data_IF_121541739113
#
_entry.id   IF_121541739113
#
_cell.length_a   1.000
_cell.length_b   1.000
_cell.length_c   1.000
_cell.angle_alpha   90.00
_cell.angle_beta   90.00
_cell.angle_gamma   90.00
#
_symmetry.space_group_name_H-M   'P 1'
#
loop_
_entity.id
_entity.type
_entity.pdbx_description
1 polymer ?
#
# COMPACT_ATOMS: atom_id res chain seq x y z
N UNK A 1 -15.86 -5.02 15.47
CA UNK A 1 -15.10 -4.85 16.36
C UNK A 1 -13.77 -5.17 15.14
N UNK A 2 -13.23 -3.77 15.44
CA UNK A 2 -12.35 -3.07 14.17
C UNK A 2 -10.99 -4.22 14.63
N UNK A 3 -9.91 -4.89 13.80
CA UNK A 3 -8.98 -5.14 13.67
C UNK A 3 -8.48 -4.57 14.30
N UNK A 4 -7.38 -4.38 15.24
CA UNK A 4 -6.64 -3.72 15.61
C UNK A 4 -5.22 -3.98 14.47
N UNK A 5 -4.77 -2.35 13.90
CA UNK A 5 -4.17 -2.29 12.73
C UNK A 5 -2.72 -3.44 13.39
N UNK A 6 -2.00 -3.88 13.05
CA UNK A 6 -0.74 -4.24 13.79
C UNK A 6 0.84 -3.26 14.16
N UNK A 7 1.29 -3.27 15.25
CA UNK A 7 2.42 -2.56 15.43
C UNK A 7 3.59 -1.87 14.31
N UNK A 8 3.65 -3.41 13.36
CA UNK A 8 4.87 -3.85 12.25
C UNK A 8 4.54 -2.38 11.05
N UNK A 9 2.76 -2.67 11.20
CA UNK A 9 1.85 -1.82 10.04
C UNK A 9 1.81 -0.28 10.43
N UNK A 10 1.88 0.05 11.69
CA UNK A 10 1.63 1.50 12.12
C UNK A 10 2.83 2.18 12.08
N UNK A 11 4.39 1.02 12.71
CA UNK A 11 5.87 1.81 12.31
C UNK A 11 6.00 2.01 11.14
N UNK A 12 5.61 1.43 9.85
CA UNK A 12 6.40 1.62 8.44
C UNK A 12 5.17 2.44 8.24
N UNK A 13 3.73 2.60 7.77
CA UNK A 13 3.34 3.83 7.41
C UNK A 13 4.12 4.62 8.41
N UNK A 14 4.38 5.12 8.98
CA UNK A 14 4.36 6.29 9.91
C UNK A 14 6.17 6.65 9.32
N UNK A 15 6.91 5.85 9.23
CA UNK A 15 8.34 6.09 8.38
C UNK A 15 8.48 6.63 7.17
N UNK A 16 7.39 6.17 6.48
CA UNK A 16 6.65 6.66 4.50
C UNK A 16 6.69 8.06 4.67
N UNK A 17 6.96 8.62 4.27
CA UNK A 17 6.78 10.12 3.55
C UNK A 17 5.43 10.00 2.68
N UNK A 18 4.67 11.31 2.73
CA UNK A 18 3.32 11.30 1.97
C UNK A 18 3.48 10.60 0.42
N UNK A 19 4.89 11.23 -0.20
CA UNK A 19 5.16 11.09 -1.59
C UNK A 19 5.11 9.45 -1.50
N UNK A 20 6.05 8.65 -0.77
CA UNK A 20 5.95 6.94 -0.44
C UNK A 20 4.97 6.39 -0.27
N UNK A 21 4.22 6.78 0.33
CA UNK A 21 2.51 6.35 0.72
C UNK A 21 2.03 6.13 -0.44
N UNK A 22 1.69 7.41 -1.31
CA UNK A 22 0.94 7.62 -2.32
C UNK A 22 1.65 6.59 -3.47
N UNK A 23 2.99 6.19 -3.80
CA UNK A 23 3.68 5.48 -4.67
C UNK A 23 3.02 3.64 -4.07
N UNK A 24 3.06 3.52 -2.62
CA UNK A 24 2.45 2.16 -2.66
C UNK A 24 1.09 1.95 -2.56
N UNK A 25 0.29 3.28 -2.29
CA UNK A 25 -1.09 2.90 -2.90
C UNK A 25 -1.33 2.48 -4.48
N UNK A 26 -0.36 2.82 -5.37
CA UNK A 26 -0.52 3.20 -6.65
C UNK A 26 -0.09 1.98 -7.28
N UNK A 27 0.81 1.45 -6.48
CA UNK A 27 1.55 0.00 -6.89
C UNK A 27 1.16 -0.88 -6.87
N UNK A 28 -0.26 -1.19 -5.57
CA UNK A 28 -1.17 -2.03 -4.97
C UNK A 28 -2.21 -1.59 -6.36
N UNK A 29 -2.57 -0.56 -6.63
CA UNK A 29 -3.79 -0.60 -7.41
C UNK A 29 -3.25 -0.91 -8.63
N UNK A 30 -1.89 -0.61 -9.45
CA UNK A 30 -1.65 -1.56 -10.85
C UNK A 30 -1.97 -3.02 -10.53
N UNK A 31 -1.22 -3.22 -9.31
CA UNK A 31 -1.60 -4.87 -9.24
C UNK A 31 -2.67 -5.48 -9.32
N UNK A 32 -3.97 -4.42 -8.48
CA UNK A 32 -5.25 -5.18 -8.52
C UNK A 32 -5.83 -4.78 -9.89
N UNK A 33 -5.53 -3.97 -10.60
CA UNK A 33 -6.30 -3.95 -11.97
C UNK A 33 -5.44 -4.96 -13.30
N UNK A 34 -4.16 -4.95 -12.87
CA UNK A 34 -3.66 -6.10 -13.47
C UNK A 34 -3.76 -7.50 -13.35
N UNK A 35 -3.89 -7.87 -12.07
CA UNK A 35 -4.20 -9.82 -11.96
C UNK A 35 -5.51 -9.58 -11.61
N UNK A 36 -6.34 -9.02 -10.64
CA UNK A 36 -7.51 -9.25 -10.38
C UNK A 36 -8.40 -8.60 -11.51
N UNK A 37 -8.61 -7.92 -12.31
CA UNK A 37 -9.31 -6.78 -13.04
C UNK A 37 -9.99 -6.02 -12.58
N UNK A 38 -9.67 -5.51 -11.51
CA UNK A 38 -10.38 -4.63 -10.41
C UNK A 38 -11.38 -3.01 -11.65
N UNK A 39 -12.38 -2.76 -11.37
CA UNK A 39 -12.72 -1.48 -12.27
C UNK A 39 -11.77 -0.63 -12.17
N UNK A 40 -11.47 0.16 -12.83
CA UNK A 40 -11.19 1.34 -13.13
C UNK A 40 -12.05 2.50 -12.24
N UNK A 41 -12.85 2.20 -12.31
CA UNK A 41 -14.13 3.39 -11.14
C UNK A 41 -13.57 3.39 -10.31
N UNK A 42 -13.11 2.15 -9.42
CA UNK A 42 -12.63 2.04 -8.33
C UNK A 42 -11.26 2.32 -7.92
N UNK A 43 -10.50 2.14 -8.70
CA UNK A 43 -8.69 2.75 -8.90
C UNK A 43 -8.38 3.51 -10.08
N UNK A 44 -8.76 4.84 -10.22
CA UNK A 44 -9.01 5.16 -11.67
C UNK A 44 -8.77 6.90 -11.43
N UNK A 45 -9.15 7.44 -12.49
CA UNK A 45 -8.28 8.99 -12.59
C UNK A 45 -9.24 9.70 -11.61
N UNK A 46 -10.06 9.23 -10.97
CA UNK A 46 -11.19 9.77 -9.85
C UNK A 46 -10.38 10.30 -8.47
N UNK A 47 -9.61 8.50 -8.01
CA UNK A 47 -9.34 8.25 -6.88
C UNK A 47 -7.46 8.26 -7.04
N UNK A 48 -6.99 8.54 -7.94
CA UNK A 48 -5.67 9.33 -8.48
C UNK A 48 -5.44 10.94 -7.57
N UNK A 49 -6.76 11.75 -8.17
CA UNK A 49 -7.26 13.04 -8.20
C UNK A 49 -7.46 13.34 -6.53
N UNK A 50 -7.41 12.15 -5.74
CA UNK A 50 -8.45 12.68 -4.47
C UNK A 50 -6.58 11.82 -3.81
N UNK A 51 -5.97 11.14 -4.25
CA UNK A 51 -4.22 10.89 -3.54
C UNK A 51 -3.38 12.20 -3.74
N UNK A 52 -3.45 13.06 -5.01
CA UNK A 52 -2.82 13.79 -5.14
C UNK A 52 -3.34 15.48 -4.52
N UNK A 53 -4.52 15.57 -4.19
CA UNK A 53 -5.28 16.50 -3.03
C UNK A 53 -4.85 16.09 -1.82
N UNK A 54 -4.59 14.93 -1.69
CA UNK A 54 -4.18 14.78 0.15
C UNK A 54 -2.83 14.85 0.43
N UNK A 55 -2.21 14.85 -1.26
CA UNK A 55 -0.39 15.19 -1.03
C UNK A 55 -0.46 16.67 -1.02
N UNK A 56 -1.18 17.49 -1.66
CA UNK A 56 -1.07 18.89 -1.75
C UNK A 56 -1.80 19.44 -0.46
N UNK A 57 -2.35 18.66 0.43
CA UNK A 57 -2.86 19.32 1.47
C UNK A 57 -2.37 18.84 2.75
N UNK A 58 -1.66 17.94 2.63
CA UNK A 58 -0.62 17.60 3.59
C UNK A 58 -1.07 16.21 4.32
N UNK A 59 -1.79 15.47 3.77
CA UNK A 59 -3.01 14.70 4.25
C UNK A 59 -3.46 14.91 5.54
N UNK A 60 -4.51 16.05 5.33
CA UNK A 60 -4.90 16.19 6.70
C UNK A 60 -6.27 15.56 6.72
N UNK A 61 -6.63 14.72 6.25
CA UNK A 61 -7.87 14.08 6.26
C UNK A 61 -7.66 12.02 5.81
N UNK A 62 -5.80 11.90 6.10
CA UNK A 62 -5.53 10.68 6.59
C UNK A 62 -5.70 10.04 5.40
N UNK A 63 -5.96 10.39 4.48
CA UNK A 63 -6.12 9.30 3.34
C UNK A 63 -5.26 8.67 2.68
N UNK A 64 -3.56 8.90 2.71
CA UNK A 64 -2.74 8.47 2.34
C UNK A 64 -2.24 7.59 3.67
N UNK A 65 -2.40 8.13 5.05
CA UNK A 65 -1.60 7.58 5.93
C UNK A 65 -3.00 5.80 6.16
N UNK A 66 -4.02 6.24 5.65
CA UNK A 66 -5.23 4.96 5.94
C UNK A 66 -5.10 4.50 5.15
N UNK A 67 -4.90 5.32 3.22
CA UNK A 67 -5.13 3.79 2.56
C UNK A 67 -3.39 2.91 2.78
N UNK A 68 -2.63 3.38 2.65
CA UNK A 68 -1.44 3.07 3.50
C UNK A 68 -1.55 2.04 4.27
N UNK A 69 -1.78 2.05 5.21
CA UNK A 69 -2.83 1.32 5.98
C UNK A 69 -2.86 0.11 5.81
N UNK A 70 -4.16 0.47 5.12
CA UNK A 70 -5.18 -1.11 4.23
C UNK A 70 -4.17 -1.68 3.61
N UNK A 71 -2.98 -0.83 2.54
CA UNK A 71 -2.30 -2.14 1.44
C UNK A 71 -1.30 -2.62 2.37
N UNK A 72 -0.51 -2.12 3.43
CA UNK A 72 0.41 -2.65 3.99
C UNK A 72 -0.31 -3.83 4.86
N UNK A 73 -1.55 -4.24 5.05
CA UNK A 73 -2.29 -5.21 5.79
C UNK A 73 -2.56 -6.27 5.01
N UNK A 74 -3.00 -5.65 3.57
CA UNK A 74 -3.24 -6.68 2.74
C UNK A 74 -1.99 -7.33 1.72
N UNK A 75 -1.25 -6.95 2.00
CA UNK A 75 -0.31 -7.42 1.72
C UNK A 75 0.90 -8.50 2.88
N UNK A 76 0.56 -8.39 4.03
CA UNK A 76 0.74 -9.56 5.14
C UNK A 76 -0.13 -10.19 4.98
N UNK A 77 -1.57 -10.28 4.92
CA UNK A 77 -2.85 -11.27 4.90
C UNK A 77 -2.46 -12.31 3.38
N UNK A 78 -2.09 -11.23 2.65
CA UNK A 78 -1.22 -12.49 1.30
C UNK A 78 -0.67 -13.16 1.74
N UNK A 79 1.07 -12.64 2.57
CA UNK A 79 1.95 -13.40 2.58
C UNK A 79 1.97 -14.06 3.75
N UNK A 80 0.53 -14.47 3.97
CA UNK A 80 -0.08 -15.66 5.45
C UNK A 80 -0.82 -16.39 4.90
N UNK A 81 -1.43 -15.63 4.37
CA UNK A 81 -2.71 -16.83 3.74
C UNK A 81 -2.76 -17.49 2.58
N UNK A 82 -1.78 -17.10 1.44
CA UNK A 82 -1.75 -16.75 0.08
C UNK A 82 -0.18 -17.26 -0.61
N UNK A 83 0.26 -18.32 -0.40
CA UNK A 83 1.69 -18.56 -0.71
C UNK A 83 2.35 -18.49 -2.38
N UNK A 84 1.44 -18.56 -3.32
CA UNK A 84 0.96 -18.59 -4.43
C UNK A 84 0.97 -16.96 -5.18
N UNK A 85 -0.24 -16.18 -3.92
CA UNK A 85 -0.47 -14.81 -4.55
C UNK A 85 0.80 -13.99 -4.39
N UNK A 86 1.88 -14.61 -3.15
CA UNK A 86 2.75 -13.33 -2.06
C UNK A 86 3.95 -13.37 -3.02
N UNK A 87 4.32 -14.18 -3.94
CA UNK A 87 5.36 -14.17 -5.13
C UNK A 87 5.33 -13.34 -6.45
N UNK A 88 4.35 -12.73 -6.83
CA UNK A 88 3.22 -12.09 -7.94
C UNK A 88 3.54 -10.82 -7.26
N UNK A 89 2.51 -10.61 -6.01
CA UNK A 89 1.90 -8.97 -5.23
C UNK A 89 3.75 -8.97 -4.92
N UNK A 90 4.66 -9.21 -4.33
CA UNK A 90 5.55 -8.92 -4.08
C UNK A 90 6.68 -8.38 -5.10
N UNK A 91 6.58 -9.42 -6.17
CA UNK A 91 7.36 -8.78 -7.16
C UNK A 91 6.96 -7.57 -8.02
N UNK A 92 5.67 -7.07 -8.06
CA UNK A 92 5.13 -6.55 -8.57
C UNK A 92 5.42 -5.42 -7.96
N UNK A 93 5.33 -5.36 -6.80
CA UNK A 93 6.00 -4.10 -5.65
C UNK A 93 7.58 -3.67 -5.51
N UNK A 94 7.98 -4.53 -5.86
CA UNK A 94 9.51 -4.50 -6.17
C UNK A 94 9.80 -3.72 -7.75
N UNK A 95 9.01 -3.81 -8.32
CA UNK A 95 9.30 -3.31 -9.90
C UNK A 95 8.53 -2.06 -9.66
N UNK A 96 7.47 -1.85 -9.30
CA UNK A 96 6.85 -0.86 -9.16
C UNK A 96 7.13 0.77 -8.01
N UNK A 97 8.16 0.04 -6.92
CA UNK A 97 8.31 0.95 -5.80
C UNK A 97 10.35 1.35 -6.56
N UNK A 98 10.65 2.50 -5.46
CA UNK A 98 12.20 2.63 -4.94
C UNK A 98 12.85 1.58 -4.61
N UNK A 99 13.60 1.29 -4.67
CA UNK A 99 14.55 0.04 -4.14
C UNK A 99 14.52 0.40 -2.42
N UNK A 100 14.51 1.67 -1.58
CA UNK A 100 14.82 2.19 -0.42
C UNK A 100 12.86 1.97 0.10
N UNK A 101 11.84 2.23 -0.82
CA UNK A 101 10.67 2.23 -0.61
C UNK A 101 10.23 0.94 -0.40
N UNK A 102 10.76 0.41 -1.18
CA UNK A 102 10.16 -1.50 -1.27
C UNK A 102 10.91 -2.14 0.00
N UNK A 103 12.09 -1.57 0.57
CA UNK A 103 12.69 -2.15 1.50
C UNK A 103 12.00 -1.60 2.56
N UNK A 104 12.10 -0.74 3.23
CA UNK A 104 11.23 -0.38 4.11
C UNK A 104 9.42 -0.74 3.90
N UNK A 105 9.09 -0.90 2.99
CA UNK A 105 7.55 -1.71 2.92
C UNK A 105 7.96 -3.17 3.51
N UNK A 106 9.27 -3.96 2.95
CA UNK A 106 9.25 -5.15 3.53
C UNK A 106 9.59 -5.34 5.28
N UNK A 107 10.18 -4.44 5.97
CA UNK A 107 10.09 -4.10 7.24
C UNK A 107 8.38 -4.99 8.01
N UNK A 108 7.50 -4.81 7.02
CA UNK A 108 6.45 -4.93 8.00
C UNK A 108 6.69 -6.53 8.10
N UNK A 109 7.20 -6.74 7.60
CA UNK A 109 7.44 -8.78 7.84
C UNK A 109 8.87 -9.31 8.95
N UNK A 110 9.24 -8.11 9.13
CA UNK A 110 10.62 -8.45 9.84
C UNK A 110 10.48 -8.09 11.71
N UNK A 111 9.14 -7.78 11.58
CA UNK A 111 9.05 -7.48 13.11
C UNK A 111 7.73 -8.27 13.94
N UNK A 112 7.70 -9.50 13.09
CA UNK A 112 7.17 -10.59 13.52
C UNK A 112 7.21 -11.58 13.88
#
# INVERSE_FOLDING_TARGET
MGRRTPLSVRQVEAALSLLDKRAVILAYQAYQLEMHGVPAELFGDTFDDYLDASLKNGDRLDVLAHGTRDVLSALRDVAQDNGEEWPILRDSFAAALPGDVFAAVMEIFAQD
#
